data_IF_068526169054
#
_entry.id   IF_068526169054
#
_cell.length_a   1.000
_cell.length_b   1.000
_cell.length_c   1.000
_cell.angle_alpha   90.00
_cell.angle_beta   90.00
_cell.angle_gamma   90.00
#
_symmetry.space_group_name_H-M   'P 1'
#
loop_
_entity.id
_entity.type
_entity.pdbx_description
1 polymer ?
#
# COMPACT_ATOMS: atom_id res chain seq x y z
N UNK A 1 20.68 -17.06 33.93
CA UNK A 1 20.30 -17.43 32.55
C UNK A 1 19.33 -17.68 32.34
N UNK A 2 18.15 -18.66 32.70
CA UNK A 2 16.94 -18.62 32.56
C UNK A 2 16.29 -17.20 31.83
N UNK A 3 16.17 -16.40 33.39
CA UNK A 3 15.71 -15.24 32.67
C UNK A 3 15.89 -14.35 31.70
N UNK A 4 17.23 -14.30 31.31
CA UNK A 4 17.79 -13.23 29.94
C UNK A 4 17.79 -13.78 29.42
N UNK A 5 17.20 -15.15 28.86
CA UNK A 5 16.84 -15.90 27.76
C UNK A 5 15.42 -15.79 27.32
N UNK A 6 14.01 -15.62 28.85
CA UNK A 6 12.91 -14.86 28.62
C UNK A 6 12.60 -13.97 28.05
N UNK A 7 13.87 -12.71 28.70
CA UNK A 7 13.66 -11.26 27.89
C UNK A 7 14.31 -11.28 26.88
N UNK A 8 14.85 -12.23 26.15
CA UNK A 8 15.48 -11.81 24.55
C UNK A 8 14.96 -12.34 23.75
N UNK A 9 13.77 -13.58 24.20
CA UNK A 9 12.56 -14.09 23.12
C UNK A 9 11.41 -12.87 23.57
N UNK A 10 11.12 -12.39 24.44
CA UNK A 10 10.35 -11.44 24.45
C UNK A 10 10.41 -10.47 23.59
N UNK A 11 11.44 -9.38 23.35
CA UNK A 11 12.26 -8.72 23.02
C UNK A 11 11.95 -8.84 21.38
N UNK A 12 12.29 -10.12 20.79
CA UNK A 12 12.68 -10.20 19.49
C UNK A 12 10.73 -10.54 19.04
N UNK A 13 9.81 -10.97 19.75
CA UNK A 13 8.63 -11.73 19.58
C UNK A 13 7.72 -10.08 19.84
N UNK A 14 8.28 -9.12 20.44
CA UNK A 14 7.36 -7.67 19.84
C UNK A 14 8.32 -6.84 19.09
N UNK A 15 9.14 -7.12 18.38
CA UNK A 15 10.08 -6.38 17.02
C UNK A 15 8.89 -7.22 15.68
N UNK A 16 8.68 -8.42 15.66
CA UNK A 16 7.77 -9.57 14.60
C UNK A 16 6.04 -8.68 14.50
N UNK A 17 5.76 -8.16 15.55
CA UNK A 17 4.29 -8.38 16.02
C UNK A 17 3.95 -6.69 15.19
N UNK A 18 4.87 -5.89 14.94
CA UNK A 18 4.64 -4.89 14.32
C UNK A 18 4.47 -4.37 12.67
N UNK A 19 4.62 -5.36 12.01
CA UNK A 19 4.81 -5.52 10.45
C UNK A 19 3.17 -5.31 9.98
N UNK A 20 2.92 -3.69 9.05
CA UNK A 20 2.17 -3.87 8.47
C UNK A 20 2.24 -3.86 7.36
N UNK A 21 1.74 -4.48 6.72
CA UNK A 21 1.30 -4.65 4.98
C UNK A 21 -0.05 -3.94 4.51
N UNK A 22 0.15 -3.00 3.66
CA UNK A 22 -0.73 -1.73 2.68
C UNK A 22 -0.71 -2.34 1.54
N UNK A 23 -1.61 -2.02 0.28
CA UNK A 23 -1.92 -1.94 -0.95
C UNK A 23 -1.87 -0.38 -1.73
N UNK A 24 -1.08 -0.51 -2.50
CA UNK A 24 -0.94 0.73 -3.01
C UNK A 24 -1.22 0.45 -5.07
N UNK A 25 -2.08 1.13 -5.48
CA UNK A 25 -2.46 1.28 -7.01
C UNK A 25 -1.28 1.47 -7.70
N UNK A 26 -1.12 1.35 -8.66
CA UNK A 26 0.16 2.27 -9.78
C UNK A 26 -0.30 1.72 -11.37
N UNK A 27 -0.12 2.62 -12.28
CA UNK A 27 -0.40 2.38 -13.44
C UNK A 27 1.03 1.72 -14.08
N UNK A 28 1.11 1.43 -15.54
CA UNK A 28 2.68 0.44 -16.22
C UNK A 28 3.27 1.69 -16.90
N UNK A 29 2.83 2.88 -17.61
CA UNK A 29 3.13 3.42 -18.36
C UNK A 29 4.90 3.30 -18.74
N UNK A 30 5.54 3.11 -19.54
CA UNK A 30 6.98 3.47 -19.92
C UNK A 30 7.72 3.08 -18.67
N UNK A 31 8.39 3.99 -17.72
CA UNK A 31 9.50 3.89 -16.73
C UNK A 31 8.39 4.00 -15.19
N UNK A 32 7.72 4.03 -15.16
CA UNK A 32 6.87 4.76 -13.55
C UNK A 32 7.01 3.64 -12.77
N UNK A 33 6.28 2.12 -13.03
CA UNK A 33 6.50 1.12 -12.04
C UNK A 33 7.89 0.79 -11.87
N UNK A 34 8.87 0.97 -12.90
CA UNK A 34 10.32 0.78 -12.20
C UNK A 34 10.81 1.73 -10.99
N UNK A 35 10.43 2.99 -11.64
CA UNK A 35 10.99 4.03 -10.57
C UNK A 35 10.55 3.87 -9.10
N UNK A 36 9.10 3.46 -9.31
CA UNK A 36 8.04 3.11 -8.23
C UNK A 36 9.05 1.88 -7.37
N UNK A 37 9.14 0.98 -7.92
CA UNK A 37 9.65 -0.12 -6.95
C UNK A 37 11.07 -0.03 -6.47
N UNK A 38 12.01 1.08 -7.33
CA UNK A 38 13.12 1.65 -6.56
C UNK A 38 12.68 3.04 -4.96
N UNK A 39 11.68 3.48 -5.52
CA UNK A 39 10.92 4.42 -3.98
C UNK A 39 10.59 3.27 -3.06
N UNK A 40 9.72 2.37 -4.06
CA UNK A 40 9.22 1.55 -2.34
C UNK A 40 10.59 1.04 -1.85
N UNK A 41 11.72 0.42 -2.30
CA UNK A 41 12.38 -0.19 -1.85
C UNK A 41 13.17 0.99 -0.55
N UNK A 42 13.40 2.15 -0.85
CA UNK A 42 14.14 3.43 -0.29
C UNK A 42 12.72 3.78 1.08
N UNK A 43 11.95 3.58 0.64
CA UNK A 43 10.78 3.54 1.93
C UNK A 43 10.72 2.51 2.47
N UNK A 44 10.67 1.36 2.46
CA UNK A 44 11.07 0.33 3.41
C UNK A 44 12.41 -0.07 3.83
N UNK A 45 13.37 0.63 3.35
CA UNK A 45 14.67 1.08 3.63
C UNK A 45 14.49 2.40 5.27
N UNK A 46 13.47 2.80 5.28
CA UNK A 46 13.46 4.19 6.49
C UNK A 46 12.02 3.50 7.28
N UNK A 47 11.48 2.40 6.68
CA UNK A 47 9.97 2.18 7.17
C UNK A 47 10.18 0.26 7.67
N UNK A 48 11.15 -0.81 8.15
CA UNK A 48 11.30 -2.02 7.82
C UNK A 48 10.21 -2.85 8.21
N UNK A 49 9.11 -1.70 9.03
CA UNK A 49 7.83 -2.38 9.46
C UNK A 49 7.00 -2.15 8.75
N UNK A 50 7.14 -1.62 7.47
CA UNK A 50 6.03 -1.06 6.50
C UNK A 50 6.12 -2.23 5.44
N UNK A 51 5.40 -2.73 5.42
CA UNK A 51 5.30 -3.59 3.36
C UNK A 51 4.24 -2.98 2.41
N UNK A 52 4.68 -2.51 1.44
CA UNK A 52 3.95 -2.15 0.03
C UNK A 52 4.12 -3.36 -0.89
N UNK A 53 2.73 -3.22 -1.43
CA UNK A 53 2.26 -4.31 -2.49
C UNK A 53 1.62 -3.65 -3.38
N UNK A 54 1.83 -3.47 -4.82
CA UNK A 54 1.64 -3.13 -5.95
C UNK A 54 0.79 -3.20 -6.61
N UNK A 55 -0.57 -3.26 -6.26
CA UNK A 55 -1.86 -3.46 -7.29
C UNK A 55 -1.60 -2.88 -8.55
N UNK A 56 -1.10 -3.67 -9.59
CA UNK A 56 -1.23 -2.93 -11.10
C UNK A 56 -2.44 -2.58 -11.58
N UNK A 57 -2.77 -1.51 -12.31
CA UNK A 57 -3.79 -1.06 -12.93
C UNK A 57 -3.58 -1.20 -14.33
N UNK A 58 -4.45 -1.00 -15.21
CA UNK A 58 -5.08 -0.76 -16.53
C UNK A 58 -4.24 0.82 -16.85
N UNK A 59 -3.60 0.50 -18.01
CA UNK A 59 -3.16 1.55 -18.64
C UNK A 59 -4.24 3.26 -18.89
N UNK A 60 -5.52 2.64 -18.95
CA UNK A 60 -6.46 3.42 -19.96
C UNK A 60 -7.04 3.93 -18.58
N UNK A 61 -7.33 5.39 -18.57
CA UNK A 61 -7.73 6.58 -17.64
C UNK A 61 -9.19 5.53 -16.95
N UNK A 62 -9.82 5.62 -18.13
CA UNK A 62 -11.28 4.95 -18.16
C UNK A 62 -11.28 4.12 -17.43
N UNK A 63 -10.52 2.68 -17.30
CA UNK A 63 -10.54 1.48 -17.59
C UNK A 63 -10.29 1.63 -15.48
N UNK A 64 -9.47 2.26 -15.20
CA UNK A 64 -8.68 2.08 -13.72
C UNK A 64 -10.21 2.71 -13.70
N UNK A 65 -10.96 4.33 -13.49
CA UNK A 65 -11.94 4.72 -13.48
C UNK A 65 -12.84 3.77 -13.02
N UNK A 66 -13.31 3.01 -13.95
CA UNK A 66 -14.40 1.89 -13.28
C UNK A 66 -14.15 0.72 -11.90
N UNK A 67 -12.76 0.56 -12.75
CA UNK A 67 -12.13 -0.72 -11.36
C UNK A 67 -12.50 -0.03 -9.40
N UNK A 68 -11.85 1.62 -10.08
CA UNK A 68 -11.97 2.22 -8.71
C UNK A 68 -13.54 2.23 -7.77
N UNK A 69 -14.40 2.52 -8.74
CA UNK A 69 -16.15 2.04 -8.43
C UNK A 69 -16.45 1.07 -8.30
N UNK A 70 -15.75 -0.10 -8.42
CA UNK A 70 -15.82 -1.59 -8.59
C UNK A 70 -15.22 -1.36 -6.81
N UNK A 71 -14.33 -1.28 -6.83
CA UNK A 71 -13.38 -1.75 -5.17
C UNK A 71 -14.71 -0.87 -4.46
N UNK A 72 -15.29 0.53 -4.18
CA UNK A 72 -15.46 1.68 -3.36
C UNK A 72 -17.09 0.73 -2.92
N UNK A 73 -17.79 0.60 -4.44
CA UNK A 73 -19.15 -0.43 -4.48
C UNK A 73 -18.76 -1.52 -3.73
N UNK A 74 -17.99 -2.17 -3.68
CA UNK A 74 -17.75 -3.65 -2.75
C UNK A 74 -17.42 -3.01 -1.33
N UNK A 75 -16.95 -2.16 -1.24
CA UNK A 75 -16.16 -2.22 0.57
C UNK A 75 -15.16 -2.34 0.53
N UNK A 76 -14.13 -2.68 -0.71
CA UNK A 76 -13.07 -3.60 -0.56
C UNK A 76 -12.03 -2.94 0.63
N UNK A 77 -11.05 -3.99 1.72
CA UNK A 77 -10.68 -3.52 2.43
C UNK A 77 -9.15 -2.80 1.42
N UNK A 78 -8.66 -3.56 0.25
CA UNK A 78 -8.14 -3.18 -0.09
C UNK A 78 -8.44 -2.52 -1.85
N UNK A 79 -7.62 -1.21 -2.76
CA UNK A 79 -6.25 -0.72 -2.05
C UNK A 79 -6.42 0.37 -1.05
N UNK A 80 -4.92 0.31 -0.24
CA UNK A 80 -5.36 1.27 1.13
C UNK A 80 -4.88 2.88 0.25
N UNK A 81 -3.89 2.67 -0.64
CA UNK A 81 -3.46 4.38 -1.50
C UNK A 81 -3.94 3.52 -2.82
N UNK A 82 -4.37 5.36 -3.48
CA UNK A 82 -4.92 5.18 -4.64
C UNK A 82 -3.91 5.92 -5.24
N UNK A 83 -3.37 5.93 -6.56
CA UNK A 83 -2.86 6.65 -7.72
C UNK A 83 -4.28 7.12 -7.93
N UNK A 84 -5.04 8.40 -8.52
CA UNK A 84 -6.11 8.80 -8.65
C UNK A 84 -5.84 10.01 -9.86
N UNK A 85 -6.26 10.12 -10.85
CA UNK A 85 -6.16 11.15 -11.85
C UNK A 85 -7.18 12.75 -11.42
N UNK A 86 -6.19 13.33 -11.63
CA UNK A 86 -6.97 14.63 -11.04
C UNK A 86 -8.03 14.82 -11.38
N UNK A 87 -8.50 14.39 -11.98
CA UNK A 87 -10.33 14.75 -11.98
C UNK A 87 -11.36 14.40 -11.67
N UNK A 88 -10.50 13.20 -10.67
CA UNK A 88 -11.31 11.96 -9.63
C UNK A 88 -11.95 12.75 -7.94
N UNK A 89 -10.77 13.57 -7.85
CA UNK A 89 -11.26 14.01 -6.00
C UNK A 89 -12.78 14.57 -5.98
N UNK A 90 -13.42 15.04 -6.53
CA UNK A 90 -14.92 15.46 -6.28
C UNK A 90 -15.63 14.11 -6.35
N UNK A 91 -15.29 13.06 -7.09
CA UNK A 91 -16.55 12.10 -7.43
C UNK A 91 -15.90 10.68 -6.09
N UNK A 92 -14.39 10.64 -5.69
CA UNK A 92 -14.19 10.12 -4.69
C UNK A 92 -14.18 10.33 -3.13
N UNK A 93 -14.38 11.72 -3.09
CA UNK A 93 -14.13 11.92 -2.11
C UNK A 93 -15.17 11.46 -0.84
N UNK A 94 -16.70 10.79 -1.04
CA UNK A 94 -16.70 9.72 0.10
C UNK A 94 -16.99 8.53 0.04
N UNK A 95 -15.26 8.61 -0.32
CA UNK A 95 -15.03 6.91 0.12
C UNK A 95 -13.29 6.98 0.33
N UNK A 96 -12.99 8.34 0.24
CA UNK A 96 -11.31 8.44 0.82
C UNK A 96 -11.34 9.17 2.68
N UNK A 97 -10.21 8.76 3.24
CA UNK A 97 -9.69 9.56 4.01
C UNK A 97 -9.99 11.04 4.25
N UNK A 98 -10.39 11.24 5.36
CA UNK A 98 -10.82 13.35 5.47
C UNK A 98 -8.86 13.51 5.61
#
# INVERSE_FOLDING_TARGET
MKKYFVLLLAVLLVGGLFAVKITMTSGGVGKELEVLKKQLEMFHQQYPDIEVEIIPMPDSSTERHDLYVTYFAAGETDPDVLMLDVIWPAEFAPFLED
#
